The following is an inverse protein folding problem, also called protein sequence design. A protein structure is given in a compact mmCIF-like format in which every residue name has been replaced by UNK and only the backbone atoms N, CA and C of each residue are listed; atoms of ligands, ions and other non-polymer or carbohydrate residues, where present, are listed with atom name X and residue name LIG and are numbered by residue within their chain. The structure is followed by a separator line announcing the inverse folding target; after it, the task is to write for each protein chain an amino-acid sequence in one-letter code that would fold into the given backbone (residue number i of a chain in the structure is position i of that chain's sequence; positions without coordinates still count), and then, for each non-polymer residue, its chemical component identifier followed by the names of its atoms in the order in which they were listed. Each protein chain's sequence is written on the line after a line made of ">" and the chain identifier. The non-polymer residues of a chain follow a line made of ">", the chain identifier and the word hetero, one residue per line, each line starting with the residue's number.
data_IF_664364588348
#
_entry.id   IF_664364588348
#
_cell.length_a   1.000
_cell.length_b   1.000
_cell.length_c   1.000
_cell.angle_alpha   90.00
_cell.angle_beta   90.00
_cell.angle_gamma   90.00
#
_symmetry.space_group_name_H-M   'P 1'
#
loop_
_entity.id
_entity.type
_entity.pdbx_description
1 polymer ?
#
# COMPACT_ATOMS: atom_id res chain seq x y z
N UNK A 1 20.86 4.75 -3.73
CA UNK A 1 20.48 3.78 -2.99
C UNK A 1 21.20 3.62 -1.17
N UNK A 2 22.01 4.09 -0.97
CA UNK A 2 22.31 4.13 0.25
C UNK A 2 21.92 4.78 1.63
N UNK A 3 20.34 5.87 0.72
CA UNK A 3 19.57 6.10 2.03
C UNK A 3 17.97 5.28 2.38
N UNK A 4 17.86 3.73 1.38
CA UNK A 4 17.43 3.09 1.84
C UNK A 4 17.61 2.13 3.01
N UNK A 5 17.25 2.07 4.42
CA UNK A 5 17.78 1.32 5.53
C UNK A 5 16.37 1.45 6.01
N UNK A 6 15.24 2.43 6.20
CA UNK A 6 14.38 2.13 6.86
C UNK A 6 13.12 1.61 5.97
N UNK A 7 12.19 0.92 5.95
CA UNK A 7 11.10 0.78 5.07
C UNK A 7 9.81 1.83 5.10
N UNK A 8 9.87 2.43 6.20
CA UNK A 8 9.45 4.28 6.29
C UNK A 8 9.87 5.02 5.86
N UNK A 9 11.08 5.16 4.84
CA UNK A 9 11.85 5.92 4.49
C UNK A 9 12.83 5.37 3.24
N UNK A 10 11.74 5.93 2.36
CA UNK A 10 11.53 5.09 0.75
C UNK A 10 12.04 6.29 0.06
N UNK A 11 11.82 7.64 0.18
CA UNK A 11 11.84 9.06 -0.78
C UNK A 11 13.33 9.25 -0.86
N UNK A 12 14.04 9.46 -1.80
CA UNK A 12 15.06 9.83 -2.12
C UNK A 12 15.02 11.32 -2.45
N UNK A 13 15.40 11.93 -1.11
CA UNK A 13 15.57 13.87 -1.19
C UNK A 13 16.30 14.58 -1.69
N UNK A 14 17.53 13.65 -2.82
CA UNK A 14 18.14 14.09 -3.95
C UNK A 14 17.63 14.14 -5.06
N UNK A 15 16.30 13.83 -5.51
CA UNK A 15 15.53 14.09 -6.58
C UNK A 15 14.14 15.37 -6.15
N UNK A 16 13.72 15.46 -7.00
CA UNK A 16 12.76 16.31 -7.11
C UNK A 16 11.53 16.18 -6.26
N UNK A 17 11.09 16.54 -5.36
CA UNK A 17 10.61 15.80 -4.30
C UNK A 17 9.00 17.07 -4.48
N UNK A 18 9.04 18.17 -5.26
CA UNK A 18 7.81 18.25 -5.66
C UNK A 18 6.82 17.33 -6.57
N UNK A 19 7.26 16.49 -7.26
CA UNK A 19 6.59 15.58 -8.45
C UNK A 19 5.69 14.65 -7.40
N UNK A 20 4.54 14.39 -8.21
CA UNK A 20 3.42 14.18 -7.60
C UNK A 20 3.80 12.19 -7.12
N UNK A 21 3.42 12.10 -5.88
CA UNK A 21 4.12 10.77 -5.46
C UNK A 21 2.99 9.62 -5.57
N UNK A 22 1.64 10.55 -5.04
CA UNK A 22 0.30 9.76 -5.02
C UNK A 22 -1.07 10.73 -4.99
N UNK A 23 -1.94 9.87 -6.14
CA UNK A 23 -3.18 10.19 -6.46
C UNK A 23 -3.95 9.56 -5.75
N UNK A 24 -4.68 10.19 -4.90
CA UNK A 24 -5.77 9.15 -3.96
C UNK A 24 -6.93 9.64 -4.41
N UNK A 25 -7.95 8.35 -4.79
CA UNK A 25 -9.16 8.58 -5.26
C UNK A 25 -9.90 7.91 -4.15
N UNK A 26 -9.48 7.80 -3.17
CA UNK A 26 -10.51 7.11 -1.74
C UNK A 26 -11.63 7.52 -1.50
N UNK A 27 -11.54 9.17 -1.55
CA UNK A 27 -12.93 10.28 -1.28
C UNK A 27 -13.26 10.33 -2.49
N UNK A 28 -14.77 10.04 -3.12
CA UNK A 28 -15.66 9.95 -4.35
C UNK A 28 -15.40 11.38 -5.48
N UNK A 29 -15.76 12.28 -4.69
CA UNK A 29 -15.95 13.74 -5.20
C UNK A 29 -14.82 14.34 -4.57
N UNK A 30 -13.83 14.27 -4.10
CA UNK A 30 -12.65 14.95 -4.40
C UNK A 30 -11.27 14.33 -4.70
N UNK A 31 -10.52 14.00 -5.22
CA UNK A 31 -9.05 13.73 -6.20
C UNK A 31 -8.00 14.67 -4.91
N UNK A 32 -7.67 13.60 -4.09
CA UNK A 32 -6.82 14.14 -3.39
C UNK A 32 -5.03 13.93 -4.13
N UNK A 33 -4.20 14.76 -3.87
CA UNK A 33 -2.68 14.83 -4.46
C UNK A 33 -1.79 15.22 -3.72
N UNK A 34 -0.48 14.34 -3.80
CA UNK A 34 0.23 14.47 -2.30
C UNK A 34 2.10 14.54 -3.53
N UNK A 35 2.55 15.36 -3.44
CA UNK A 35 3.93 15.63 -4.01
C UNK A 35 4.88 14.58 -3.30
N UNK A 36 5.88 13.79 -3.46
CA UNK A 36 7.12 13.12 -2.63
C UNK A 36 7.44 13.68 -1.21
N UNK A 37 7.41 15.17 -1.59
CA UNK A 37 7.58 16.04 -0.29
C UNK A 37 6.83 15.96 0.81
N UNK A 38 5.08 16.26 0.29
CA UNK A 38 3.73 15.73 1.23
C UNK A 38 3.82 14.22 1.85
N UNK A 39 4.21 13.19 1.27
CA UNK A 39 4.49 12.12 1.96
C UNK A 39 5.24 11.94 2.25
N UNK A 40 6.43 12.68 2.50
CA UNK A 40 7.63 12.48 3.01
C UNK A 40 7.46 13.18 4.50
N UNK A 41 6.89 14.66 4.36
CA UNK A 41 6.62 15.50 5.76
C UNK A 41 5.34 14.35 6.49
N UNK A 42 4.54 14.39 6.20
CA UNK A 42 3.21 13.33 6.61
C UNK A 42 3.82 11.91 7.00
N UNK A 43 4.69 11.63 6.70
CA UNK A 43 5.01 10.25 7.00
C UNK A 43 5.93 10.32 8.66
N UNK A 44 6.71 11.51 8.34
CA UNK A 44 7.32 12.43 9.54
C UNK A 44 6.76 12.66 10.18
N UNK A 45 5.77 13.28 10.69
CA UNK A 45 4.94 14.17 11.06
C UNK A 45 4.28 12.62 11.91
N UNK A 46 3.37 11.78 11.53
CA UNK A 46 3.15 10.53 11.64
C UNK A 46 3.97 9.88 12.82
N UNK A 47 5.57 9.55 12.85
CA UNK A 47 6.28 8.63 13.32
C UNK A 47 6.44 10.04 14.60
N UNK A 48 6.64 11.32 14.48
CA UNK A 48 6.71 12.00 15.76
C UNK A 48 5.57 11.82 16.58
N UNK A 49 4.14 11.95 16.10
CA UNK A 49 3.29 11.91 16.41
C UNK A 49 2.93 10.85 17.66
N UNK A 50 3.29 9.65 17.34
CA UNK A 50 3.51 8.45 17.89
C UNK A 50 4.32 8.58 18.90
N UNK A 51 5.73 8.68 18.74
CA UNK A 51 6.76 8.63 19.76
C UNK A 51 6.41 9.79 20.84
N UNK A 52 5.61 11.44 20.49
CA UNK A 52 4.84 12.17 21.31
C UNK A 52 3.76 11.54 22.37
N UNK A 53 3.04 10.89 21.93
CA UNK A 53 2.06 9.89 22.27
C UNK A 53 2.46 8.94 22.92
N UNK A 54 3.94 8.81 23.35
CA UNK A 54 4.42 7.67 24.27
C UNK A 54 4.51 6.09 23.75
N UNK A 55 4.33 6.00 22.59
CA UNK A 55 4.74 4.71 21.68
C UNK A 55 6.58 4.57 21.29
N UNK A 56 6.16 3.69 21.90
CA UNK A 56 8.30 3.12 22.08
C UNK A 56 8.47 1.94 20.42
N UNK A 57 9.95 1.78 19.86
CA UNK A 57 10.49 1.27 19.39
C UNK A 57 10.04 -0.14 19.77
N UNK A 58 9.32 -0.93 18.87
CA UNK A 58 8.89 -2.49 18.63
C UNK A 58 7.29 -2.44 19.15
N UNK A 59 6.75 -1.36 19.11
CA UNK A 59 5.27 -1.01 19.26
C UNK A 59 4.32 -1.27 18.34
N UNK A 60 3.21 -2.71 17.97
CA UNK A 60 2.26 -2.88 17.40
C UNK A 60 1.47 -1.64 16.80
N UNK A 61 0.75 -1.41 15.98
CA UNK A 61 -0.18 -0.27 15.33
C UNK A 61 -0.35 -0.90 14.58
N UNK A 62 -1.99 -0.93 14.43
CA UNK A 62 -2.59 -2.02 13.19
C UNK A 62 -3.23 -0.99 12.68
N UNK A 63 -3.49 -1.22 11.14
CA UNK A 63 -4.28 0.03 10.39
C UNK A 63 -5.01 -1.36 9.88
N UNK A 64 -6.44 -0.92 9.90
CA UNK A 64 -7.65 -1.67 9.69
C UNK A 64 -8.77 -0.76 8.60
N UNK A 65 -8.24 -0.50 7.98
CA UNK A 65 -8.96 0.42 6.58
C UNK A 65 -8.82 -0.13 5.37
N UNK A 66 -9.60 1.04 4.47
CA UNK A 66 -9.64 1.04 3.24
C UNK A 66 -8.05 1.62 2.66
N UNK A 67 -8.15 1.54 1.45
CA UNK A 67 -6.54 1.99 0.81
C UNK A 67 -6.68 3.63 0.81
N UNK A 68 -6.15 4.50 1.46
CA UNK A 68 -6.19 5.90 1.30
C UNK A 68 -4.87 6.52 1.58
N UNK A 69 -4.55 8.01 1.48
CA UNK A 69 -3.02 8.19 1.96
C UNK A 69 -3.10 8.21 3.46
N UNK A 70 -3.88 8.39 3.78
CA UNK A 70 -3.77 8.17 5.53
C UNK A 70 -3.44 6.82 6.22
N UNK A 71 -3.35 5.66 5.14
CA UNK A 71 -3.01 3.97 5.29
C UNK A 71 -1.92 4.07 5.03
N UNK A 72 -1.02 4.78 3.99
CA UNK A 72 0.28 4.48 3.49
C UNK A 72 0.34 5.79 4.74
N UNK A 73 0.53 6.91 5.37
CA UNK A 73 1.37 8.11 5.58
C UNK A 73 1.63 6.92 6.84
N UNK A 74 0.27 6.57 7.57
CA UNK A 74 0.65 5.74 9.22
C UNK A 74 1.10 4.72 9.03
N UNK A 75 1.78 3.60 7.34
CA UNK A 75 2.14 2.51 7.19
C UNK A 75 3.52 3.17 7.02
N UNK A 76 4.37 4.00 6.63
CA UNK A 76 5.40 4.87 6.85
C UNK A 76 5.90 5.11 7.97
N UNK A 77 4.86 5.63 8.31
CA UNK A 77 5.47 6.87 9.57
C UNK A 77 5.87 5.62 10.75
N UNK A 78 4.89 4.39 11.04
CA UNK A 78 5.03 3.68 12.08
C UNK A 78 6.43 3.08 12.44
N UNK A 79 6.84 2.36 10.59
CA UNK A 79 8.02 1.80 10.58
C UNK A 79 9.42 2.63 10.87
N UNK A 80 9.04 4.53 10.42
CA UNK A 80 9.99 5.27 10.32
C UNK A 80 10.50 5.46 11.77
N UNK A 81 9.20 5.01 12.69
CA UNK A 81 9.71 5.13 14.30
C UNK A 81 9.95 3.97 14.75
N UNK A 82 10.20 3.28 14.15
CA UNK A 82 10.98 1.78 14.53
C UNK A 82 9.91 1.06 15.24
N UNK A 83 8.83 1.43 15.08
CA UNK A 83 7.71 0.43 15.04
C UNK A 83 7.08 -0.05 14.28
N UNK A 84 5.88 -1.35 14.73
CA UNK A 84 6.12 -2.72 13.73
C UNK A 84 4.72 -2.01 13.27
N UNK A 85 4.12 -2.45 12.02
CA UNK A 85 3.16 -2.01 11.23
C UNK A 85 2.17 -3.20 11.10
N UNK A 86 1.00 -3.57 11.38
CA UNK A 86 0.12 -4.43 11.62
C UNK A 86 -1.16 -4.27 10.76
N UNK A 87 -0.78 -4.26 8.86
CA UNK A 87 -2.38 -3.93 8.08
C UNK A 87 -3.43 -5.16 8.07
N UNK A 88 -4.34 -4.98 8.53
CA UNK A 88 -5.58 -6.12 8.44
C UNK A 88 -6.30 -6.15 7.79
N UNK A 89 -6.42 -7.29 7.03
CA UNK A 89 -7.52 -7.35 6.30
C UNK A 89 -9.16 -7.18 6.83
N UNK A 90 -9.75 -6.26 6.56
CA UNK A 90 -11.10 -5.71 7.39
C UNK A 90 -12.14 -6.24 6.17
N UNK A 91 -12.09 -7.48 5.85
CA UNK A 91 -12.95 -8.34 5.32
C UNK A 91 -12.91 -9.59 5.97
N UNK A 92 -12.58 -9.78 6.98
CA UNK A 92 -12.58 -10.82 7.91
C UNK A 92 -13.15 -10.78 9.14
N UNK A 93 -13.94 -11.62 8.82
CA UNK A 93 -15.05 -11.52 10.49
C UNK A 93 -13.99 -10.66 11.78
N UNK A 94 -15.78 -9.96 12.48
CA UNK A 94 -14.78 -9.46 13.82
C UNK A 94 -13.86 -10.78 14.20
N UNK A 95 -14.40 -11.41 14.57
CA UNK A 95 -13.89 -12.01 15.41
C UNK A 95 -12.30 -12.65 15.37
N UNK A 96 -12.29 -12.69 13.92
CA UNK A 96 -10.78 -12.77 13.25
C UNK A 96 -9.68 -11.61 13.57
N UNK A 97 -10.53 -10.43 13.48
CA UNK A 97 -9.97 -8.90 13.50
C UNK A 97 -9.32 -9.17 14.90
N UNK A 98 -10.96 -9.18 15.89
CA UNK A 98 -10.19 -9.52 17.71
C UNK A 98 -8.69 -10.50 17.53
N UNK A 99 -8.73 -11.60 16.76
CA UNK A 99 -7.77 -12.86 17.26
C UNK A 99 -6.65 -12.24 16.91
N UNK A 100 -6.32 -11.43 15.56
CA UNK A 100 -5.27 -11.08 15.16
C UNK A 100 -4.79 -9.29 15.78
N UNK A 101 -5.84 -8.87 16.43
CA UNK A 101 -4.99 -7.65 17.24
C UNK A 101 -4.62 -8.33 18.83
N UNK A 102 -5.12 -9.16 19.33
CA UNK A 102 -4.71 -9.91 20.62
C UNK A 102 -3.13 -10.71 20.43
N UNK A 103 -3.40 -11.43 19.35
CA UNK A 103 -2.22 -12.32 18.90
C UNK A 103 -0.50 -11.08 18.59
N UNK A 104 -0.95 -10.11 17.69
CA UNK A 104 -0.07 -9.40 17.61
C UNK A 104 0.24 -8.50 18.50
N UNK A 105 -0.85 -8.34 19.84
CA UNK A 105 -0.48 -7.41 21.05
C UNK A 105 -0.41 -5.94 20.85
N UNK A 106 -1.39 -5.53 19.43
CA UNK A 106 -1.54 -4.31 18.99
C UNK A 106 -1.97 -3.14 19.85
N UNK A 107 -1.20 -2.01 19.89
CA UNK A 107 -1.28 -1.05 21.42
C UNK A 107 -2.35 0.08 20.69
N UNK A 108 -2.75 0.15 19.22
CA UNK A 108 -3.51 0.86 18.89
C UNK A 108 -4.12 0.45 17.67
N UNK A 109 -5.09 1.00 17.01
CA UNK A 109 -5.69 0.63 15.57
C UNK A 109 -5.76 1.61 15.15
N UNK A 110 -5.57 2.18 13.66
CA UNK A 110 -5.75 3.43 12.81
C UNK A 110 -7.14 2.67 12.11
N UNK A 111 -8.35 3.56 11.48
CA UNK A 111 -9.70 2.67 10.84
C UNK A 111 -9.88 3.79 10.13
N UNK A 112 -10.84 3.43 9.11
CA UNK A 112 -11.85 4.20 8.64
C UNK A 112 -13.23 4.43 9.28
N UNK A 113 -14.06 5.37 9.10
CA UNK A 113 -15.11 5.28 9.27
C UNK A 113 -16.32 3.95 9.04
N UNK A 114 -15.98 3.58 8.14
CA UNK A 114 -16.83 2.15 7.97
C UNK A 114 -16.26 0.98 8.31
N UNK A 115 -15.44 0.87 8.74
CA UNK A 115 -14.73 -0.10 9.49
C UNK A 115 -14.70 -0.19 10.92
N UNK A 116 -14.94 1.56 11.82
CA UNK A 116 -14.87 1.73 13.09
C UNK A 116 -15.24 0.60 14.17
N UNK A 117 -16.40 -0.07 13.38
CA UNK A 117 -17.59 -1.02 14.29
C UNK A 117 -16.92 -2.67 14.23
N UNK A 118 -15.91 -2.31 13.58
CA UNK A 118 -15.21 -3.84 13.49
C UNK A 118 -14.38 -4.01 14.22
N UNK A 119 -13.61 -3.07 15.05
CA UNK A 119 -12.74 -2.66 15.79
C UNK A 119 -13.49 -3.45 17.61
N UNK A 120 -12.71 -4.25 17.88
CA UNK A 120 -13.29 -4.82 19.83
C UNK A 120 -13.20 -3.35 20.44
N UNK A 121 -14.19 -3.43 21.16
CA UNK A 121 -13.65 -2.71 22.95
C UNK A 121 -12.58 -3.27 23.08
N UNK A 122 -12.01 -1.93 23.57
CA UNK A 122 -10.93 -1.94 25.01
C UNK A 122 -9.19 -1.62 23.74
N UNK A 123 -9.58 -1.46 22.71
CA UNK A 123 -8.74 -0.79 21.84
C UNK A 123 -8.59 0.83 21.78
N UNK A 124 -7.50 1.29 22.21
CA UNK A 124 -7.12 2.55 21.31
C UNK A 124 -7.69 2.85 19.78
N UNK A 125 -8.69 4.12 19.53
CA UNK A 125 -8.63 3.99 18.17
C UNK A 125 -8.64 5.20 17.70
N UNK A 126 -8.13 5.90 16.19
CA UNK A 126 -7.75 6.63 15.66
C UNK A 126 -9.10 6.28 14.16
N UNK A 127 -9.32 7.69 13.92
CA UNK A 127 -10.31 7.50 12.83
C UNK A 127 -9.57 8.15 11.37
N UNK A 128 -9.42 7.77 10.53
CA UNK A 128 -9.55 8.67 9.29
C UNK A 128 -10.20 9.03 8.70
N UNK A 129 -10.06 10.68 8.21
CA UNK A 129 -10.79 11.80 7.49
C UNK A 129 -12.37 12.29 8.56
N UNK A 130 -11.88 12.13 9.74
CA UNK A 130 -12.94 12.96 10.81
C UNK A 130 -12.53 13.96 11.52
N UNK A 131 -13.75 15.12 11.53
CA UNK A 131 -13.42 16.02 12.23
C UNK A 131 -13.23 15.96 14.06
N UNK A 132 -13.64 14.91 14.76
CA UNK A 132 -13.79 14.75 16.30
C UNK A 132 -12.50 14.38 16.71
N UNK A 133 -12.99 14.22 18.48
CA UNK A 133 -11.98 13.80 19.19
C UNK A 133 -11.18 12.16 18.27
N UNK A 134 -9.78 12.14 18.58
CA UNK A 134 -9.12 11.16 17.89
C UNK A 134 -9.41 10.96 16.35
N UNK A 135 -9.33 12.28 16.17
CA UNK A 135 -9.09 12.24 14.15
C UNK A 135 -7.29 12.06 13.87
N UNK A 136 -7.40 11.52 12.62
CA UNK A 136 -5.83 11.57 12.38
C UNK A 136 -5.05 12.43 12.52
N UNK A 137 -5.44 13.42 12.25
CA UNK A 137 -4.64 15.15 11.91
C UNK A 137 -4.15 15.50 13.18
N UNK A 138 -4.64 14.77 14.37
CA UNK A 138 -4.30 15.13 15.73
C UNK A 138 -2.64 14.15 16.15
N UNK A 139 -2.63 13.05 14.85
CA UNK A 139 -1.81 12.04 15.33
C UNK A 139 -0.48 13.37 14.30
N UNK A 140 -0.59 13.60 13.62
CA UNK A 140 0.55 14.67 12.79
C UNK A 140 1.26 15.51 13.40
N UNK A 141 2.08 15.44 13.97
CA UNK A 141 2.94 16.33 15.12
C UNK A 141 4.35 16.86 13.84
N UNK A 142 3.46 17.69 13.07
CA UNK A 142 4.44 18.52 12.00
C UNK A 142 6.00 18.74 12.69
N UNK A 143 7.23 18.46 11.50
CA UNK A 143 8.65 18.32 12.09
C UNK A 143 9.43 17.71 11.07
N UNK A 144 10.39 17.84 11.44
CA UNK A 144 12.15 16.99 11.39
C UNK A 144 11.73 15.88 12.48
N UNK A 145 11.85 14.18 11.39
CA UNK A 145 12.28 13.36 12.87
C UNK A 145 13.47 12.78 12.36
N UNK A 146 14.29 12.35 12.64
CA UNK A 146 15.46 11.20 12.40
C UNK A 146 14.75 9.98 12.17
N UNK A 147 14.72 9.46 11.43
CA UNK A 147 14.25 8.45 11.20
C UNK A 147 15.13 6.89 11.62
N UNK A 148 14.25 6.14 12.49
CA UNK A 148 15.10 5.15 13.37
C UNK A 148 15.85 3.79 12.71
N UNK A 149 17.19 3.74 12.56
CA UNK A 149 17.71 2.78 11.81
C UNK A 149 17.89 1.20 12.19
N UNK A 150 17.02 0.47 11.51
CA UNK A 150 16.45 -0.74 12.10
C UNK A 150 18.28 -1.32 12.52
N UNK A 151 17.81 -2.44 13.55
CA UNK A 151 18.55 -3.84 13.97
C UNK A 151 18.69 -4.54 12.73
N UNK A 152 19.56 -5.49 12.84
CA UNK A 152 19.83 -6.46 11.73
C UNK A 152 18.15 -7.43 11.78
N UNK A 153 17.71 -8.24 10.92
CA UNK A 153 16.36 -8.74 10.75
C UNK A 153 15.73 -8.02 11.52
N UNK A 154 15.64 -6.59 12.27
CA UNK A 154 14.70 -6.21 12.35
C UNK A 154 12.72 -6.25 12.11
N UNK A 155 12.03 -6.57 12.78
CA UNK A 155 10.51 -6.25 11.95
C UNK A 155 10.06 -5.50 11.38
N UNK A 156 9.31 -5.25 10.48
CA UNK A 156 8.97 -4.07 10.34
C UNK A 156 7.01 -3.62 9.85
N UNK A 157 6.92 -5.48 9.43
CA UNK A 157 5.33 -5.39 9.79
C UNK A 157 5.08 -7.36 9.85
N UNK A 158 3.65 -6.95 10.08
CA UNK A 158 3.02 -8.25 10.21
C UNK A 158 2.11 -8.65 9.04
N UNK A 159 1.86 -9.48 8.30
CA UNK A 159 0.93 -9.54 7.25
C UNK A 159 0.07 -11.01 7.70
N UNK A 160 -1.23 -11.10 8.23
CA UNK A 160 -1.34 -12.17 8.37
C UNK A 160 -2.19 -12.96 7.35
N UNK A 161 -1.88 -13.90 7.25
CA UNK A 161 -2.61 -15.15 6.10
C UNK A 161 -3.33 -16.08 6.76
N UNK A 162 -4.21 -16.11 5.80
CA UNK A 162 -5.06 -17.54 5.64
C UNK A 162 -4.34 -18.72 6.14
N UNK A 163 -4.24 -18.76 7.79
CA UNK A 163 -3.71 -20.56 7.88
C UNK A 163 -4.18 -21.83 7.18
N UNK A 164 -3.67 -22.79 7.37
CA UNK A 164 -4.01 -24.05 6.99
C UNK A 164 -4.98 -24.49 7.69
N UNK A 165 -4.58 -24.23 9.09
CA UNK A 165 -5.83 -24.80 10.03
C UNK A 165 -6.67 -24.03 10.61
N UNK A 166 -7.76 -22.63 9.53
CA UNK A 166 -8.33 -22.09 9.75
C UNK A 166 -8.15 -20.84 10.97
N UNK A 167 -6.98 -20.77 11.65
CA UNK A 167 -6.87 -19.19 12.11
C UNK A 167 -5.32 -18.64 11.35
N UNK A 168 -5.60 -17.45 10.91
CA UNK A 168 -4.51 -17.20 10.15
C UNK A 168 -3.46 -16.59 11.01
N UNK A 169 -2.09 -16.70 10.31
CA UNK A 169 -0.51 -16.99 11.00
C UNK A 169 -0.29 -15.05 10.61
N UNK A 170 0.16 -14.67 11.58
CA UNK A 170 1.32 -13.33 11.31
C UNK A 170 2.48 -13.90 10.77
N UNK A 171 3.07 -13.43 9.88
CA UNK A 171 4.58 -13.23 9.10
C UNK A 171 5.03 -12.18 9.44
N UNK A 172 6.08 -12.44 10.32
CA UNK A 172 6.90 -11.13 10.40
C UNK A 172 7.76 -11.19 9.16
N UNK A 173 7.75 -9.73 8.83
CA UNK A 173 8.67 -9.66 7.57
C UNK A 173 9.68 -8.26 8.02
N UNK A 174 10.89 -8.48 7.57
CA UNK A 174 11.90 -7.85 7.95
C UNK A 174 12.12 -6.23 7.31
N UNK A 175 12.43 -5.50 7.74
CA UNK A 175 13.03 -4.46 6.91
C UNK A 175 14.35 -4.67 5.92
N UNK A 176 15.24 -5.64 6.17
CA UNK A 176 16.14 -5.83 5.22
C UNK A 176 15.85 -6.70 3.69
N UNK A 177 14.82 -7.51 4.69
CA UNK A 177 14.19 -8.40 3.76
C UNK A 177 13.40 -7.96 2.21
N UNK A 178 12.68 -7.06 2.93
CA UNK A 178 11.85 -5.80 1.91
C UNK A 178 12.56 -5.10 1.50
N UNK A 179 13.47 -4.28 1.97
CA UNK A 179 14.28 -3.29 1.15
C UNK A 179 15.43 -3.73 0.09
N UNK A 180 16.06 -5.35 0.29
CA UNK A 180 16.41 -6.05 -0.62
C UNK A 180 15.31 -5.96 -1.77
N UNK A 181 14.26 -6.84 -1.88
CA UNK A 181 13.25 -6.50 -2.82
C UNK A 181 13.14 -5.12 -3.46
N UNK A 182 13.24 -3.97 -2.90
CA UNK A 182 13.14 -2.24 -3.43
C UNK A 182 14.23 -2.63 -4.29
N UNK A 183 15.42 -2.46 -3.65
CA UNK A 183 16.65 -2.64 -4.02
C UNK A 183 16.60 -3.09 -5.64
N UNK A 184 16.07 -4.43 -5.75
CA UNK A 184 16.51 -4.95 -6.36
C UNK A 184 15.36 -4.70 -8.11
N UNK A 185 14.50 -3.80 -7.57
CA UNK A 185 13.46 -2.90 -8.52
C UNK A 185 14.04 -1.80 -9.02
N UNK A 186 14.56 -1.72 -8.28
CA UNK A 186 15.24 -0.51 -8.59
C UNK A 186 16.23 -0.45 -9.16
N UNK A 187 17.74 -1.51 -9.25
CA UNK A 187 18.22 -2.22 -10.17
C UNK A 187 17.55 -2.29 -11.53
N UNK A 188 16.84 -2.60 -11.89
CA UNK A 188 15.68 -2.13 -13.24
C UNK A 188 15.62 -1.22 -14.16
N UNK A 189 15.75 -0.18 -13.56
CA UNK A 189 15.58 1.28 -13.46
C UNK A 189 14.19 1.49 -14.17
N UNK A 190 12.76 1.63 -13.41
CA UNK A 190 11.63 1.73 -14.25
C UNK A 190 11.53 3.57 -14.72
N UNK A 191 11.29 3.75 -15.73
CA UNK A 191 11.09 4.77 -16.22
C UNK A 191 10.45 5.94 -15.70
N UNK A 192 10.96 7.15 -15.22
CA UNK A 192 10.65 7.96 -14.04
C UNK A 192 9.45 8.68 -14.87
N UNK A 193 8.67 8.25 -16.10
CA UNK A 193 7.38 8.47 -16.13
C UNK A 193 6.13 8.05 -15.90
N UNK A 194 6.54 6.93 -15.33
CA UNK A 194 5.47 5.12 -15.01
C UNK A 194 4.28 6.27 -13.76
N UNK A 195 3.28 5.81 -14.01
CA UNK A 195 2.07 5.76 -13.08
C UNK A 195 1.91 4.26 -13.02
N UNK A 196 1.58 3.86 -11.40
CA UNK A 196 0.99 3.19 -11.40
C UNK A 196 -0.49 2.82 -10.60
N UNK A 197 -1.27 1.97 -11.18
CA UNK A 197 -2.56 1.81 -10.68
C UNK A 197 -2.39 1.11 -9.74
N UNK A 198 -2.94 1.05 -8.42
CA UNK A 198 -3.16 0.49 -7.26
C UNK A 198 -4.73 -0.02 -7.03
N UNK A 199 -4.79 -0.93 -7.19
CA UNK A 199 -6.70 -1.56 -6.55
C UNK A 199 -6.18 -2.73 -5.59
N UNK A 200 -5.16 -2.99 -5.83
CA UNK A 200 -4.82 -4.53 -4.64
C UNK A 200 -4.94 -3.56 -3.32
N UNK A 201 -5.87 -4.64 -2.19
CA UNK A 201 -5.73 -3.98 -0.43
C UNK A 201 -4.38 -3.53 -0.01
N UNK A 202 -4.02 -2.57 0.52
CA UNK A 202 -2.48 -2.16 1.17
C UNK A 202 -2.65 -3.08 2.41
N UNK A 203 -3.22 -3.72 2.77
CA UNK A 203 -3.23 -5.21 3.69
C UNK A 203 -2.69 -6.36 3.33
N UNK A 204 -2.48 -6.24 2.06
CA UNK A 204 -1.94 -7.46 1.11
C UNK A 204 -0.28 -7.20 0.56
N UNK A 205 1.08 -7.90 0.41
CA UNK A 205 1.82 -7.84 0.24
C UNK A 205 1.82 -7.38 -1.49
N UNK A 206 0.65 -7.88 -2.63
CA UNK A 206 1.14 -7.16 -3.59
C UNK A 206 1.10 -5.73 -3.67
N UNK A 207 0.04 -4.81 -2.52
CA UNK A 207 -0.63 -3.57 -2.94
C UNK A 207 0.65 -2.78 -2.49
N UNK A 208 1.27 -3.17 -0.98
CA UNK A 208 2.52 -2.75 -0.49
C UNK A 208 3.70 -2.90 -1.05
N UNK A 209 3.81 -3.59 -1.84
CA UNK A 209 4.84 -4.29 -2.72
C UNK A 209 5.54 -2.86 -3.68
N UNK A 210 4.52 -2.85 -4.35
CA UNK A 210 4.21 -1.62 -5.56
C UNK A 210 4.11 -0.10 -4.95
N UNK A 211 3.71 -0.13 -3.51
CA UNK A 211 3.34 1.40 -3.08
C UNK A 211 5.38 1.77 -2.62
N UNK A 212 5.40 0.63 -2.16
CA UNK A 212 7.43 0.64 -1.50
C UNK A 212 7.67 0.85 -2.96
N UNK A 213 8.26 0.60 -3.95
CA UNK A 213 8.59 0.01 -5.32
C UNK A 213 8.52 1.57 -5.80
N UNK A 214 7.00 2.31 -5.83
CA UNK A 214 6.78 3.35 -6.43
C UNK A 214 7.57 4.50 -5.95
N UNK A 215 7.51 4.82 -4.39
CA UNK A 215 7.80 6.02 -3.79
C UNK A 215 9.19 5.71 -3.63
N UNK A 216 9.70 4.64 -3.81
CA UNK A 216 11.53 4.39 -4.06
C UNK A 216 12.06 5.01 -5.31
N UNK A 217 11.44 4.31 -6.27
CA UNK A 217 11.57 4.60 -7.72
C UNK A 217 11.11 6.62 -8.11
N UNK A 218 10.81 7.08 -7.54
CA UNK A 218 10.26 8.36 -7.65
C UNK A 218 9.25 8.27 -8.77
N UNK A 219 8.20 7.45 -8.68
CA UNK A 219 7.04 7.11 -9.49
C UNK A 219 5.59 7.65 -8.63
N UNK A 220 5.00 8.34 -9.90
CA UNK A 220 3.08 8.33 -9.16
C UNK A 220 2.52 6.83 -8.73
N UNK A 221 1.99 6.65 -7.89
CA UNK A 221 0.94 6.09 -7.32
C UNK A 221 -0.87 6.69 -7.83
N UNK A 222 -1.60 5.27 -8.25
CA UNK A 222 -2.42 6.31 -8.76
C UNK A 222 -3.39 5.31 -8.04
N UNK A 223 -4.15 5.54 -6.50
CA UNK A 223 -4.67 4.77 -5.66
C UNK A 223 -6.12 4.47 -5.45
N UNK A 224 -7.09 3.49 -5.95
CA UNK A 224 -8.38 3.17 -5.79
C UNK A 224 -8.46 2.69 -4.05
N UNK A 225 -9.18 3.28 -3.38
CA UNK A 225 -9.88 2.85 -1.92
C UNK A 225 -10.23 1.21 -2.11
N UNK A 226 -10.61 0.45 -3.00
CA UNK A 226 -10.80 -1.07 -3.58
C UNK A 226 -10.94 -0.93 -5.35
N UNK A 227 -10.76 -2.37 -5.54
CA UNK A 227 -10.92 -2.72 -6.49
C UNK A 227 -12.27 -2.87 -7.04
N UNK A 228 -13.04 -1.95 -8.16
CA UNK A 228 -14.29 -1.99 -8.71
C UNK A 228 -13.87 -1.90 -10.28
N UNK A 229 -13.85 -2.68 -11.57
CA UNK A 229 -13.55 -3.17 -12.82
C UNK A 229 -13.76 -1.72 -13.70
N UNK A 230 -15.34 -0.93 -13.66
CA UNK A 230 -15.59 0.11 -14.19
C UNK A 230 -14.23 1.12 -13.85
N UNK A 231 -14.39 1.89 -12.45
CA UNK A 231 -13.32 2.42 -12.37
C UNK A 231 -11.90 2.51 -12.47
N UNK A 232 -11.18 1.15 -12.16
CA UNK A 232 -10.16 0.62 -12.79
C UNK A 232 -9.90 0.90 -14.17
N UNK A 233 -10.74 0.77 -15.29
CA UNK A 233 -10.91 1.21 -16.66
C UNK A 233 -10.37 2.74 -16.30
N UNK A 234 -11.86 2.95 -15.98
CA UNK A 234 -11.74 4.86 -15.80
C UNK A 234 -10.96 5.40 -15.48
N UNK A 235 -10.13 5.19 -14.28
CA UNK A 235 -8.77 5.65 -14.05
C UNK A 235 -7.42 5.48 -14.45
N UNK A 236 -7.25 4.43 -15.19
CA UNK A 236 -6.55 4.24 -16.68
C UNK A 236 -6.34 5.25 -17.68
N UNK A 237 -7.55 5.90 -18.41
CA UNK A 237 -7.74 6.71 -18.94
C UNK A 237 -7.05 8.54 -18.33
N UNK A 238 -8.30 8.27 -17.35
CA UNK A 238 -8.56 9.85 -16.32
C UNK A 238 -6.78 10.15 -16.20
N UNK A 239 -5.85 9.34 -15.77
CA UNK A 239 -4.81 9.33 -15.18
C UNK A 239 -4.01 9.28 -15.95
N UNK A 240 -4.11 8.58 -17.56
CA UNK A 240 -2.78 8.43 -18.53
C UNK A 240 -2.30 7.30 -17.77
N UNK A 241 -3.11 6.33 -17.05
CA UNK A 241 -2.06 5.45 -16.03
C UNK A 241 -0.99 4.50 -17.33
N UNK A 242 0.10 4.45 -16.61
CA UNK A 242 1.18 3.53 -17.31
C UNK A 242 1.52 1.86 -16.98
N UNK A 243 1.28 1.84 -15.80
CA UNK A 243 1.73 0.64 -15.26
C UNK A 243 0.62 0.02 -14.66
N UNK A 244 -0.31 -0.89 -14.82
CA UNK A 244 -1.77 -1.91 -14.20
C UNK A 244 -0.75 -2.61 -13.37
N UNK A 245 -1.55 -2.73 -11.99
CA UNK A 245 -0.86 -3.81 -10.85
C UNK A 245 -2.56 -4.72 -10.46
N UNK A 246 -2.31 -6.05 -10.90
CA UNK A 246 -3.42 -6.62 -10.61
C UNK A 246 -3.29 -8.16 -10.18
N UNK A 247 -4.17 -8.90 -10.13
CA UNK A 247 -4.18 -10.32 -9.88
C UNK A 247 -4.98 -10.91 -11.01
N UNK A 248 -4.52 -12.23 -11.36
CA UNK A 248 -5.55 -13.06 -12.63
C UNK A 248 -7.13 -12.53 -12.14
N UNK A 249 -7.62 -12.79 -11.06
CA UNK A 249 -9.36 -12.37 -11.00
C UNK A 249 -9.56 -10.79 -11.21
N UNK A 250 -8.23 -9.92 -10.75
CA UNK A 250 -9.05 -8.76 -10.85
C UNK A 250 -9.35 -8.63 -12.62
N UNK A 251 -8.18 -8.60 -13.82
CA UNK A 251 -7.89 -8.56 -14.98
C UNK A 251 -8.92 -9.46 -15.66
N UNK A 252 -9.58 -10.56 -15.16
CA UNK A 252 -10.87 -11.36 -15.55
C UNK A 252 -11.95 -10.51 -15.18
N UNK A 253 -11.96 -9.87 -14.26
CA UNK A 253 -13.39 -8.71 -14.44
C UNK A 253 -13.23 -7.87 -15.41
N UNK A 254 -12.30 -6.84 -15.57
CA UNK A 254 -11.36 -6.30 -16.51
C UNK A 254 -11.75 -5.86 -18.02
N UNK A 255 -11.37 -7.30 -18.51
CA UNK A 255 -11.69 -7.48 -19.90
C UNK A 255 -13.21 -7.99 -19.94
N UNK A 256 -13.98 -8.28 -19.16
CA UNK A 256 -15.88 -8.52 -19.19
C UNK A 256 -16.51 -7.31 -19.09
N UNK A 257 -15.54 -6.03 -18.85
CA UNK A 257 -16.04 -4.63 -19.06
C UNK A 257 -15.44 -4.00 -20.26
N UNK A 258 -16.45 -4.92 -21.67
CA UNK A 258 -16.32 -4.12 -23.21
C UNK A 258 -16.34 -2.94 -23.36
N UNK A 259 -17.76 -2.72 -22.70
CA UNK A 259 -18.10 -1.36 -23.53
C UNK A 259 -17.99 0.08 -22.45
N UNK A 260 -16.98 -0.45 -21.43
CA UNK A 260 -16.20 0.74 -21.08
C UNK A 260 -14.82 0.98 -20.95
N UNK A 261 -13.81 -0.31 -21.48
CA UNK A 261 -12.56 -0.71 -22.21
C UNK A 261 -12.66 0.35 -23.46
N UNK A 262 -13.92 0.11 -24.27
CA UNK A 262 -14.15 0.82 -25.76
C UNK A 262 -14.03 2.09 -25.45
N UNK A 263 -14.93 2.81 -24.17
CA UNK A 263 -14.87 4.32 -24.40
C UNK A 263 -13.86 4.58 -23.51
N UNK A 264 -12.86 3.82 -23.38
CA UNK A 264 -11.78 4.59 -22.35
C UNK A 264 -10.85 4.25 -23.30
N UNK A 265 -9.55 5.74 -23.13
CA UNK A 265 -8.23 5.78 -23.96
C UNK A 265 -7.30 4.63 -23.23
N UNK A 266 -7.17 4.00 -23.16
CA UNK A 266 -6.07 3.04 -23.15
C UNK A 266 -4.49 2.69 -23.18
N UNK A 267 -4.24 4.00 -24.20
CA UNK A 267 -2.91 4.18 -25.34
C UNK A 267 -1.84 4.59 -24.22
N UNK A 268 -2.08 4.65 -23.25
CA UNK A 268 -1.07 5.32 -21.97
C UNK A 268 -0.26 3.94 -21.35
N UNK A 269 -0.93 2.81 -21.20
CA UNK A 269 -0.94 1.48 -20.72
C UNK A 269 0.77 1.01 -21.45
N UNK A 270 1.74 0.59 -20.75
CA UNK A 270 2.91 -0.20 -21.20
C UNK A 270 2.82 -1.26 -20.63
N UNK A 271 2.77 -1.34 -19.57
CA UNK A 271 2.95 -2.61 -18.47
C UNK A 271 1.42 -3.30 -17.39
N UNK A 272 1.34 -4.44 -18.13
CA UNK A 272 0.36 -4.70 -17.46
C UNK A 272 1.32 -6.52 -16.33
N UNK A 273 0.89 -5.71 -15.11
CA UNK A 273 1.58 -6.97 -14.07
C UNK A 273 0.74 -7.90 -13.36
N UNK A 274 0.59 -8.86 -13.18
CA UNK A 274 -0.66 -10.31 -12.38
C UNK A 274 0.46 -10.57 -11.64
N UNK A 275 0.03 -11.29 -10.73
CA UNK A 275 0.91 -11.64 -9.77
C UNK A 275 -0.15 -12.91 -8.89
N UNK A 276 0.12 -13.23 -7.81
CA UNK A 276 -0.85 -14.30 -6.85
C UNK A 276 -1.45 -15.14 -7.57
N UNK A 277 -1.59 -15.16 -8.74
CA UNK A 277 -2.46 -16.36 -9.01
C UNK A 277 -1.87 -16.99 -10.39
N UNK A 278 -1.90 -18.28 -10.86
CA UNK A 278 -1.58 -18.41 -12.23
C UNK A 278 -2.69 -17.52 -13.09
N UNK A 279 -1.66 -17.31 -14.82
CA UNK A 279 -2.47 -16.43 -15.99
C UNK A 279 -3.15 -17.22 -16.80
N UNK A 280 -4.15 -17.77 -17.09
CA UNK A 280 -4.50 -18.59 -18.33
C UNK A 280 -3.96 -17.94 -19.75
N UNK A 281 -3.73 -18.44 -21.01
CA UNK A 281 -3.66 -18.22 -21.97
C UNK A 281 -4.51 -17.38 -22.83
N UNK A 282 -5.83 -17.82 -22.36
CA UNK A 282 -7.38 -17.45 -22.87
C UNK A 282 -7.22 -15.57 -22.06
N UNK A 283 -6.60 -15.58 -20.82
CA UNK A 283 -6.75 -14.00 -20.14
C UNK A 283 -6.11 -13.11 -20.71
N UNK A 284 -4.71 -13.58 -21.29
CA UNK A 284 -3.51 -13.30 -22.37
C UNK A 284 -4.37 -12.39 -23.26
N UNK A 285 -4.84 -13.65 -23.81
CA UNK A 285 -5.39 -13.08 -25.42
C UNK A 285 -6.49 -12.27 -25.39
N UNK A 286 -6.99 -12.32 -24.19
CA UNK A 286 -8.16 -11.21 -23.86
C UNK A 286 -8.11 -10.03 -23.37
N UNK A 287 -6.59 -9.69 -22.61
CA UNK A 287 -6.11 -8.11 -22.55
C UNK A 287 -5.28 -8.01 -23.58
N UNK A 288 -4.63 -8.89 -24.40
CA UNK A 288 -3.99 -8.22 -25.62
C UNK A 288 -5.21 -7.78 -26.53
N UNK A 289 -6.50 -8.13 -26.54
CA UNK A 289 -7.78 -7.46 -27.34
C UNK A 289 -7.13 -5.66 -27.14
N UNK A 290 -7.35 -4.78 -25.91
CA UNK A 290 -7.48 -3.95 -25.80
C UNK A 290 -6.19 -3.22 -25.49
N UNK A 291 -5.12 -4.04 -25.45
CA UNK A 291 -3.68 -3.71 -24.44
C UNK A 291 -2.68 -4.20 -25.95
N UNK A 292 -2.58 -3.89 -26.63
CA UNK A 292 -1.93 -4.90 -27.84
C UNK A 292 -0.12 -4.82 -27.60
N UNK A 293 0.14 -3.39 -27.14
CA UNK A 293 1.17 -2.73 -27.20
C UNK A 293 1.96 -3.15 -25.69
N UNK A 294 1.25 -3.29 -24.46
CA UNK A 294 1.66 -3.50 -23.38
C UNK A 294 2.67 -4.69 -22.69
N UNK A 295 3.09 -4.81 -22.13
CA UNK A 295 3.98 -5.88 -21.69
C UNK A 295 3.42 -6.50 -20.94
N UNK A 296 2.77 -7.50 -21.01
CA UNK A 296 2.23 -8.73 -19.96
C UNK A 296 3.39 -9.35 -19.16
N UNK A 297 3.55 -9.28 -17.74
CA UNK A 297 4.26 -10.16 -16.75
C UNK A 297 3.44 -10.82 -15.28
N UNK A 298 3.73 -11.57 -15.52
CA UNK A 298 3.64 -12.50 -14.19
C UNK A 298 4.48 -12.87 -13.22
N UNK A 299 4.30 -12.60 -11.86
CA UNK A 299 5.25 -12.43 -11.06
C UNK A 299 4.78 -14.07 -10.02
N UNK A 300 5.59 -14.24 -8.99
CA UNK A 300 5.45 -15.18 -8.43
C UNK A 300 5.92 -14.75 -7.06
N UNK A 301 5.47 -15.03 -6.16
CA UNK A 301 5.61 -14.72 -4.64
C UNK A 301 4.91 -15.25 -3.57
N UNK A 302 5.44 -15.37 -2.38
CA UNK A 302 4.67 -15.56 -1.04
C UNK A 302 4.69 -14.88 -0.12
N UNK A 303 3.71 -14.86 0.97
CA UNK A 303 4.18 -13.29 1.97
C UNK A 303 5.47 -13.79 2.41
N UNK A 304 5.73 -15.21 2.93
CA UNK A 304 6.62 -15.51 3.46
C UNK A 304 8.04 -15.51 3.30
N UNK A 305 7.91 -15.25 1.69
CA UNK A 305 9.22 -15.32 1.09
C UNK A 305 9.51 -13.67 0.67
N UNK A 306 8.33 -12.89 0.54
CA UNK A 306 8.30 -11.21 -0.22
C UNK A 306 7.87 -11.28 -1.54
N UNK A 307 7.59 -10.79 -2.09
CA UNK A 307 7.33 -10.31 -3.64
C UNK A 307 8.33 -10.99 -4.56
N UNK A 308 8.97 -12.13 -4.48
CA UNK A 308 9.92 -12.75 -5.51
C UNK A 308 9.28 -12.62 -7.11
N UNK A 309 10.71 -12.28 -7.66
CA UNK A 309 10.00 -11.94 -8.97
C UNK A 309 9.20 -12.87 -9.88
#
# INVERSE_FOLDING_TARGET
>A
MKHLRNLGDLIDRENDLSKPALIDLSVRENVRRFSHEDIDAAAKAMARGLVKKGFKRGDHIAILAANSAEFLITYLGTMRAGMISIPINHKFPSETIEFILSDAACKLVFTDRDRLSQVPKGYPVVVFNETDENNFDDWLDWGDFETIIPEQNEVAMFLYTSGSTGRPKGVPLTHEGHLWVVKMRLRQKPEPFHKMLVAAPLYHMNGLAICKVALAAHLTIVLLPQFDAKHYIRAIGDYKVTWLTSVAAMMAMVVREEKVLQETNLSSVKIVRMGSAPVSIKLIADIRKFLPNAKITNGYGTTEAGPVV
#
